data_IF_558592743880
#
_entry.id   IF_558592743880
#
_cell.length_a   1.000
_cell.length_b   1.000
_cell.length_c   1.000
_cell.angle_alpha   90.00
_cell.angle_beta   90.00
_cell.angle_gamma   90.00
#
_symmetry.space_group_name_H-M   'P 1'
#
loop_
_entity.id
_entity.type
_entity.pdbx_description
1 polymer ?
#
# COMPACT_ATOMS: atom_id res chain seq x y z
N UNK A 1 30.88 41.99 -35.61
CA UNK A 1 30.24 40.80 -34.90
C UNK A 1 29.48 40.82 -33.47
N UNK A 2 28.36 41.38 -33.79
CA UNK A 2 27.81 41.87 -32.45
C UNK A 2 27.41 40.88 -31.06
N UNK A 3 27.09 41.55 -29.96
CA UNK A 3 27.29 41.24 -28.57
C UNK A 3 26.26 39.93 -28.22
N UNK A 4 25.19 39.60 -29.01
CA UNK A 4 24.09 38.58 -28.92
C UNK A 4 24.59 37.36 -29.39
N UNK A 5 25.51 36.85 -29.32
CA UNK A 5 25.95 35.77 -29.68
C UNK A 5 25.86 34.60 -27.99
N UNK A 6 26.48 35.66 -26.95
CA UNK A 6 26.67 34.64 -25.74
C UNK A 6 25.39 34.96 -25.03
N UNK A 7 24.21 35.39 -25.50
CA UNK A 7 23.07 35.47 -24.46
C UNK A 7 22.07 34.54 -25.19
N UNK A 8 22.02 33.76 -26.51
CA UNK A 8 21.39 33.28 -27.04
C UNK A 8 21.49 32.31 -26.42
N UNK A 9 22.55 31.48 -26.73
CA UNK A 9 23.25 29.80 -26.09
C UNK A 9 23.03 29.40 -24.42
N UNK A 10 23.23 30.53 -23.80
CA UNK A 10 22.52 30.88 -22.40
C UNK A 10 21.32 30.63 -22.08
N UNK A 11 19.91 31.48 -22.71
CA UNK A 11 18.73 31.14 -22.97
C UNK A 11 18.35 29.73 -23.41
N UNK A 12 19.50 29.31 -24.45
CA UNK A 12 19.12 27.98 -25.37
C UNK A 12 18.88 26.52 -23.47
N UNK A 13 20.60 26.80 -22.98
CA UNK A 13 21.03 25.68 -21.87
C UNK A 13 19.78 26.19 -20.89
N UNK A 14 19.59 27.41 -20.27
CA UNK A 14 18.63 28.13 -19.56
C UNK A 14 16.75 26.79 -20.17
N UNK A 15 16.80 26.89 -20.79
CA UNK A 15 15.24 26.73 -21.48
C UNK A 15 15.50 24.63 -21.55
N UNK A 16 16.06 24.17 -21.80
CA UNK A 16 16.62 22.61 -21.68
C UNK A 16 16.59 22.23 -20.09
N UNK A 17 17.34 23.35 -19.25
CA UNK A 17 17.63 22.98 -17.87
C UNK A 17 15.97 22.66 -17.56
N UNK A 18 14.75 23.79 -17.38
CA UNK A 18 13.73 23.44 -17.11
C UNK A 18 12.83 22.64 -17.73
N UNK A 19 12.78 22.46 -18.76
CA UNK A 19 12.05 21.23 -19.79
C UNK A 19 12.63 19.92 -18.81
N UNK A 20 13.77 19.86 -18.50
CA UNK A 20 14.34 18.74 -18.05
C UNK A 20 13.39 18.37 -16.40
N UNK A 21 13.47 19.59 -16.21
CA UNK A 21 12.97 19.58 -14.69
C UNK A 21 11.34 19.19 -14.53
N UNK A 22 10.67 19.64 -15.32
CA UNK A 22 9.33 19.63 -15.69
C UNK A 22 9.29 18.02 -16.11
N UNK A 23 10.41 17.51 -16.66
CA UNK A 23 9.91 16.25 -17.01
C UNK A 23 10.09 15.24 -15.94
N UNK A 24 11.36 15.51 -14.91
CA UNK A 24 11.20 14.74 -13.38
C UNK A 24 10.22 15.05 -12.78
N UNK A 25 9.51 16.10 -12.65
CA UNK A 25 8.91 16.57 -11.59
C UNK A 25 7.70 15.86 -11.84
N UNK A 26 6.92 15.54 -13.71
CA UNK A 26 5.94 14.53 -14.06
C UNK A 26 6.28 13.35 -13.45
N UNK A 27 7.48 12.76 -13.71
CA UNK A 27 7.44 11.55 -13.21
C UNK A 27 7.40 11.91 -12.02
N UNK A 28 7.78 12.01 -11.05
CA UNK A 28 7.32 11.76 -9.33
C UNK A 28 5.82 12.30 -9.60
N UNK A 29 5.31 12.85 -9.86
CA UNK A 29 3.77 13.00 -10.01
C UNK A 29 3.23 11.46 -10.18
N UNK A 30 3.61 11.19 -10.84
CA UNK A 30 3.25 9.69 -11.87
C UNK A 30 3.48 8.87 -10.53
N UNK A 31 4.30 8.56 -9.69
CA UNK A 31 5.20 7.52 -9.11
C UNK A 31 4.57 7.84 -7.58
N UNK A 32 4.54 9.08 -7.37
CA UNK A 32 3.41 9.31 -5.75
C UNK A 32 2.10 8.63 -5.58
N UNK A 33 1.33 9.16 -7.40
CA UNK A 33 0.10 8.51 -7.65
C UNK A 33 0.25 7.08 -7.74
N UNK A 34 1.61 6.72 -8.36
CA UNK A 34 1.27 4.95 -8.25
C UNK A 34 1.68 4.21 -6.88
N UNK A 35 2.35 5.06 -6.22
CA UNK A 35 2.60 4.44 -4.60
C UNK A 35 1.62 4.45 -3.80
N UNK A 36 0.90 5.90 -3.81
CA UNK A 36 -0.55 5.87 -2.94
C UNK A 36 -1.44 4.62 -3.61
N UNK A 37 -1.95 4.40 -4.73
CA UNK A 37 -2.60 3.46 -5.37
C UNK A 37 -2.41 1.95 -5.16
N UNK A 38 -0.96 1.57 -4.79
CA UNK A 38 -0.71 0.19 -4.14
C UNK A 38 -0.25 0.24 -3.41
N UNK A 39 -0.07 1.27 -1.90
CA UNK A 39 -0.06 1.23 -1.04
C UNK A 39 -1.83 0.99 -0.28
N UNK A 40 -2.78 1.45 -1.16
CA UNK A 40 -4.46 1.04 -0.28
C UNK A 40 -4.06 -0.13 -0.68
N UNK A 41 -3.79 -0.62 -1.99
CA UNK A 41 -3.90 -2.13 -2.80
C UNK A 41 -3.27 -3.04 -1.38
N UNK A 42 -2.19 -2.80 -1.35
CA UNK A 42 -1.34 -3.73 -0.58
C UNK A 42 -2.36 -4.08 1.04
N UNK A 43 -2.48 -2.30 1.11
CA UNK A 43 -3.13 -2.40 2.76
C UNK A 43 -4.31 -3.38 3.00
N UNK A 44 -5.10 -3.16 1.81
CA UNK A 44 -6.29 -4.48 1.85
C UNK A 44 -6.29 -5.20 1.53
N UNK A 45 -5.09 -5.70 0.95
CA UNK A 45 -4.59 -7.12 0.72
C UNK A 45 -3.96 -7.67 2.29
N UNK A 46 -3.35 -7.40 2.53
CA UNK A 46 -2.77 -7.56 4.21
C UNK A 46 -3.90 -7.56 5.27
N UNK A 47 -5.17 -6.74 5.06
CA UNK A 47 -6.72 -7.12 6.11
C UNK A 47 -7.18 -8.29 5.71
N UNK A 48 -7.40 -8.20 4.06
CA UNK A 48 -8.12 -9.67 3.61
C UNK A 48 -7.33 -10.46 4.32
N UNK A 49 -5.98 -10.94 3.78
CA UNK A 49 -5.11 -11.78 4.67
C UNK A 49 -5.30 -12.26 5.90
N UNK A 50 -4.97 -11.30 6.66
CA UNK A 50 -5.25 -11.47 8.08
C UNK A 50 -6.50 -11.68 8.71
N UNK A 51 -7.36 -11.18 8.15
CA UNK A 51 -8.89 -11.70 8.30
C UNK A 51 -9.13 -13.56 8.13
N UNK A 52 -9.15 -13.27 6.95
CA UNK A 52 -8.81 -14.81 6.49
C UNK A 52 -7.88 -16.09 7.54
N UNK A 53 -6.58 -15.20 7.20
CA UNK A 53 -5.75 -16.36 8.40
C UNK A 53 -5.73 -16.44 9.48
N UNK A 54 -6.63 -15.41 10.47
CA UNK A 54 -7.61 -15.40 11.89
C UNK A 54 -9.13 -16.31 11.63
N UNK A 55 -9.56 -16.38 11.04
CA UNK A 55 -10.28 -17.33 10.26
C UNK A 55 -10.46 -18.59 10.03
N UNK A 56 -9.31 -18.76 9.69
CA UNK A 56 -8.36 -19.91 9.38
C UNK A 56 -7.80 -20.26 10.73
N UNK A 57 -7.21 -19.66 11.67
CA UNK A 57 -6.63 -19.98 12.94
C UNK A 57 -7.71 -20.54 13.83
N UNK A 58 -8.92 -20.13 13.92
CA UNK A 58 -10.03 -20.26 14.80
C UNK A 58 -10.35 -22.03 14.63
N UNK A 59 -10.96 -22.61 15.89
CA UNK A 59 -11.11 -24.17 15.83
C UNK A 59 -12.75 -23.94 15.33
N UNK A 60 -12.82 -25.13 15.05
CA UNK A 60 -14.13 -26.03 14.49
C UNK A 60 -14.57 -26.13 15.37
N UNK A 61 -16.13 -26.70 15.40
CA UNK A 61 -17.23 -27.32 16.18
C UNK A 61 -16.26 -28.39 16.78
N UNK A 62 -16.34 -28.96 17.96
CA UNK A 62 -15.92 -29.86 19.28
C UNK A 62 -14.64 -29.60 18.81
N UNK A 63 -13.43 -28.51 18.38
CA UNK A 63 -11.77 -28.50 18.76
C UNK A 63 -12.02 -28.09 20.06
N UNK A 64 -10.87 -27.96 20.60
CA UNK A 64 -10.55 -27.22 22.03
C UNK A 64 -10.26 -25.78 21.77
N UNK A 65 -11.22 -24.95 23.00
CA UNK A 65 -10.92 -23.73 23.03
C UNK A 65 -10.50 -23.14 24.45
N UNK A 66 -9.99 -22.03 24.74
CA UNK A 66 -10.34 -20.98 25.82
C UNK A 66 -11.52 -20.15 25.69
N UNK A 67 -11.38 -19.40 24.89
CA UNK A 67 -12.31 -18.10 24.72
C UNK A 67 -13.25 -18.10 23.68
N UNK A 68 -14.16 -17.64 23.19
CA UNK A 68 -15.26 -17.20 22.45
C UNK A 68 -14.47 -16.91 21.38
N UNK A 69 -13.36 -16.37 20.90
CA UNK A 69 -12.68 -15.50 19.54
C UNK A 69 -11.57 -17.02 19.36
N UNK A 70 -11.42 -17.94 20.06
CA UNK A 70 -10.90 -19.40 19.48
C UNK A 70 -11.66 -19.90 18.42
N UNK A 71 -13.15 -19.56 18.58
CA UNK A 71 -14.03 -20.60 17.57
C UNK A 71 -14.53 -20.03 16.33
N UNK A 72 -14.94 -20.38 15.76
CA UNK A 72 -15.06 -20.00 14.11
C UNK A 72 -16.51 -19.43 14.28
N UNK A 73 -17.46 -20.48 15.40
CA UNK A 73 -19.07 -20.03 16.17
C UNK A 73 -19.04 -18.32 16.62
N UNK A 74 -17.72 -18.13 17.19
CA UNK A 74 -17.52 -16.84 18.41
C UNK A 74 -18.51 -17.47 19.77
N UNK A 75 -17.89 -19.26 19.83
CA UNK A 75 -18.71 -19.61 21.20
C UNK A 75 -18.02 -20.75 21.63
N UNK A 76 -17.39 -20.64 22.39
CA UNK A 76 -16.88 -21.48 23.73
C UNK A 76 -17.49 -22.16 24.70
N UNK A 77 -17.92 -23.75 24.39
CA UNK A 77 -18.97 -24.30 25.57
C UNK A 77 -17.60 -24.15 26.87
N UNK A 78 -18.14 -23.47 27.76
CA UNK A 78 -17.20 -23.15 29.45
C UNK A 78 -17.44 -24.65 29.88
N UNK A 79 -18.37 -25.56 29.70
CA UNK A 79 -18.36 -26.63 30.26
C UNK A 79 -17.72 -27.69 29.96
N UNK A 80 -16.82 -28.00 28.26
CA UNK A 80 -16.51 -28.99 27.69
C UNK A 80 -15.01 -28.49 27.35
N UNK A 81 -14.89 -27.25 27.57
CA UNK A 81 -13.57 -26.38 26.82
C UNK A 81 -13.53 -26.45 25.10
N UNK A 82 -14.92 -26.39 24.42
CA UNK A 82 -15.12 -26.56 22.88
C UNK A 82 -15.75 -25.84 22.33
N UNK A 83 -15.67 -25.35 21.05
CA UNK A 83 -16.14 -24.98 20.41
C UNK A 83 -17.44 -25.51 19.49
N UNK A 84 -18.80 -24.67 19.68
CA UNK A 84 -20.23 -25.11 19.18
C UNK A 84 -20.72 -24.20 18.42
#
# INVERSE_FOLDING_TARGET
>A
MGKGQLSAEMLILLAVILALVLLVASQLLKTANTASAKIDQNSQSVFDKSDAAVAAAKGNAGDYCVGNDDCKSGFCSSTDGKCR
#
